data_IF_619213625872
#
_entry.id   IF_619213625872
#
_cell.length_a   1.000
_cell.length_b   1.000
_cell.length_c   1.000
_cell.angle_alpha   90.00
_cell.angle_beta   90.00
_cell.angle_gamma   90.00
#
_symmetry.space_group_name_H-M   'P 1'
#
loop_
_entity.id
_entity.type
_entity.pdbx_description
1 polymer ?
#
# COMPACT_ATOMS: atom_id res chain seq x y z
N UNK A 1 17.14 -7.81 19.56
CA UNK A 1 15.89 -7.13 20.06
C UNK A 1 15.15 -7.53 18.60
N UNK A 2 13.53 -7.81 19.03
CA UNK A 2 12.51 -8.07 17.35
C UNK A 2 12.62 -6.89 17.08
N UNK A 3 12.57 -6.81 15.77
CA UNK A 3 12.43 -5.93 15.12
C UNK A 3 10.84 -5.44 14.83
N UNK A 4 10.48 -4.31 15.52
CA UNK A 4 8.87 -4.40 15.54
C UNK A 4 8.42 -3.52 13.78
N UNK A 5 7.15 -4.37 13.84
CA UNK A 5 6.35 -4.49 12.43
C UNK A 5 4.86 -3.53 12.41
N UNK A 6 4.35 -2.68 11.53
CA UNK A 6 3.71 -1.70 11.20
C UNK A 6 2.93 -2.14 9.82
N UNK A 7 1.63 -2.28 10.00
CA UNK A 7 0.48 -2.29 8.65
C UNK A 7 -0.20 -0.64 9.08
N UNK A 8 -0.29 -0.37 7.88
CA UNK A 8 -0.70 1.19 7.30
C UNK A 8 -1.88 0.45 7.38
N UNK A 9 -3.16 1.44 8.32
CA UNK A 9 -4.60 1.15 8.25
C UNK A 9 -5.28 2.60 8.45
N UNK A 10 -4.35 3.69 7.51
CA UNK A 10 -5.26 5.01 7.33
C UNK A 10 -5.64 5.10 5.62
N UNK A 11 -5.84 5.06 4.97
CA UNK A 11 -6.90 4.84 3.61
C UNK A 11 -4.95 5.54 3.03
N UNK A 12 -4.41 6.52 3.58
CA UNK A 12 -3.22 6.70 3.19
C UNK A 12 -2.58 7.58 4.39
N UNK A 13 -1.50 8.09 4.69
CA UNK A 13 -0.49 8.78 5.59
C UNK A 13 0.72 8.83 4.58
N UNK A 14 1.13 10.69 5.03
CA UNK A 14 2.27 11.06 4.35
C UNK A 14 3.52 10.35 5.69
N UNK A 15 4.80 9.95 4.99
CA UNK A 15 5.70 9.80 5.19
C UNK A 15 6.55 11.11 5.26
N UNK A 16 6.96 11.75 6.29
CA UNK A 16 7.95 13.27 6.62
C UNK A 16 8.80 13.21 7.13
N UNK A 17 9.73 14.13 6.65
CA UNK A 17 11.37 14.31 6.79
C UNK A 17 11.63 14.47 7.94
N UNK A 18 10.54 14.80 9.01
CA UNK A 18 11.23 14.90 10.37
C UNK A 18 9.92 15.40 11.38
N UNK A 19 9.70 15.32 12.41
CA UNK A 19 9.31 15.64 13.87
C UNK A 19 9.05 17.29 14.32
N UNK A 20 8.95 18.27 13.64
CA UNK A 20 9.17 19.70 13.96
C UNK A 20 8.00 20.16 13.80
N UNK A 21 7.30 20.58 15.50
CA UNK A 21 6.36 21.33 15.78
C UNK A 21 6.69 22.88 15.93
N UNK A 22 6.75 23.32 15.01
CA UNK A 22 6.98 25.21 15.22
C UNK A 22 4.79 25.18 14.64
N UNK A 23 4.65 26.63 16.05
CA UNK A 23 4.06 26.86 16.03
C UNK A 23 2.35 25.96 15.75
N UNK A 24 2.05 24.92 15.85
CA UNK A 24 1.23 23.51 15.96
C UNK A 24 1.00 23.41 14.42
N UNK A 25 2.03 23.96 13.33
CA UNK A 25 1.97 23.33 12.09
C UNK A 25 3.07 22.32 11.85
N UNK A 26 2.32 21.42 11.45
CA UNK A 26 3.79 20.12 10.80
C UNK A 26 4.42 21.08 9.66
N UNK A 27 5.13 21.80 9.60
CA UNK A 27 6.07 22.21 8.11
C UNK A 27 6.99 21.17 7.94
N UNK A 28 7.06 19.90 7.87
CA UNK A 28 8.13 18.77 7.40
C UNK A 28 7.70 18.49 6.35
N UNK A 29 9.05 18.69 5.71
CA UNK A 29 8.48 17.79 4.14
C UNK A 29 7.68 16.72 3.94
N UNK A 30 7.52 16.70 3.03
CA UNK A 30 6.65 15.43 2.78
C UNK A 30 7.50 14.78 1.72
N UNK A 31 8.10 12.97 2.02
CA UNK A 31 9.34 12.81 1.59
C UNK A 31 8.07 11.64 0.56
N UNK A 32 7.14 11.19 0.91
CA UNK A 32 6.24 9.90 0.78
C UNK A 32 5.00 10.23 0.55
N UNK A 33 4.00 9.18 -0.31
CA UNK A 33 3.00 8.88 0.32
C UNK A 33 2.71 7.54 0.42
N UNK A 34 2.26 7.11 1.58
CA UNK A 34 1.94 5.15 2.07
C UNK A 34 0.03 4.90 1.62
N UNK A 35 -0.38 3.68 1.50
CA UNK A 35 -1.08 3.29 1.15
C UNK A 35 -1.80 2.32 2.51
N UNK A 36 -3.15 1.95 2.55
CA UNK A 36 -3.80 0.60 3.24
C UNK A 36 -3.12 -0.33 2.87
N UNK A 37 -2.61 -1.03 3.87
CA UNK A 37 -1.95 -2.39 3.69
C UNK A 37 -0.15 -2.27 3.90
N UNK A 38 0.03 -1.26 3.34
CA UNK A 38 1.52 -1.49 3.35
C UNK A 38 1.98 -1.09 4.42
N UNK A 39 3.29 -2.46 4.52
CA UNK A 39 4.17 -2.53 5.64
C UNK A 39 4.89 -1.82 5.80
N UNK A 40 5.59 -1.69 7.58
CA UNK A 40 6.40 -0.61 7.32
C UNK A 40 7.15 -1.42 8.58
N UNK A 41 8.66 -0.98 8.28
CA UNK A 41 9.38 -1.73 10.36
C UNK A 41 9.64 -0.36 10.73
N UNK A 42 9.12 -0.49 12.24
CA UNK A 42 9.14 0.37 12.96
C UNK A 42 10.67 0.95 13.56
N UNK A 43 11.48 1.85 13.41
CA UNK A 43 13.13 2.13 13.48
C UNK A 43 13.29 2.43 15.26
N UNK A 44 12.28 3.43 15.34
CA UNK A 44 12.33 4.49 16.87
C UNK A 44 11.06 5.07 16.87
N UNK A 45 10.65 4.27 18.52
CA UNK A 45 9.34 5.36 19.37
C UNK A 45 10.24 6.64 20.18
N UNK A 46 9.48 7.62 20.04
CA UNK A 46 9.11 8.49 21.79
C UNK A 46 7.83 8.39 21.75
N UNK A 47 7.67 7.53 22.98
CA UNK A 47 6.50 7.86 24.06
C UNK A 47 5.58 9.54 24.25
N UNK A 48 6.74 10.43 23.67
CA UNK A 48 6.10 11.45 24.30
C UNK A 48 5.53 12.25 22.69
N UNK A 49 5.70 11.40 22.15
CA UNK A 49 5.38 11.91 20.48
C UNK A 49 4.17 10.97 19.56
N UNK A 50 3.34 11.73 19.11
CA UNK A 50 2.32 11.37 18.04
C UNK A 50 2.75 10.50 16.82
N UNK A 51 4.88 10.58 16.32
CA UNK A 51 5.04 10.34 15.39
C UNK A 51 6.42 8.93 15.69
N UNK A 52 6.52 8.31 14.74
CA UNK A 52 6.91 7.05 14.86
C UNK A 52 7.81 6.79 13.63
N UNK A 53 9.42 7.04 13.99
CA UNK A 53 10.02 6.95 12.58
C UNK A 53 10.41 5.35 12.17
N UNK A 54 10.17 5.10 10.83
CA UNK A 54 9.82 4.14 10.02
C UNK A 54 10.51 4.31 9.01
N UNK A 55 10.56 2.76 8.18
CA UNK A 55 11.03 2.98 7.14
C UNK A 55 10.24 1.85 6.28
N UNK A 56 9.85 1.85 4.99
CA UNK A 56 8.96 1.41 4.00
C UNK A 56 9.53 0.48 3.59
N UNK A 57 8.84 -0.71 2.98
CA UNK A 57 9.18 -1.72 2.53
C UNK A 57 10.06 -1.75 1.14
N UNK A 58 10.43 -0.59 0.42
CA UNK A 58 11.51 -0.22 -0.82
C UNK A 58 12.31 0.61 -0.12
N UNK A 59 12.78 0.75 1.34
CA UNK A 59 13.69 1.52 2.05
C UNK A 59 14.19 2.80 1.86
N UNK A 60 12.87 3.76 2.02
CA UNK A 60 12.39 4.96 2.40
C UNK A 60 12.47 5.03 4.25
N UNK A 61 12.96 6.06 4.57
CA UNK A 61 12.83 5.97 6.17
C UNK A 61 12.25 7.80 6.44
N UNK A 62 10.71 7.60 7.19
CA UNK A 62 10.61 8.88 7.57
C UNK A 62 9.65 8.65 8.64
N UNK A 63 9.01 9.42 8.89
CA UNK A 63 7.73 10.12 10.35
C UNK A 63 6.23 9.56 9.55
N UNK A 64 5.58 9.03 10.24
CA UNK A 64 4.65 8.65 10.33
C UNK A 64 3.74 8.74 11.78
N UNK A 65 2.44 9.21 11.67
CA UNK A 65 1.65 9.37 12.94
C UNK A 65 1.74 7.94 13.36
N UNK A 66 1.54 7.50 14.87
CA UNK A 66 1.36 6.68 15.38
C UNK A 66 -0.16 5.75 15.15
N UNK A 67 -1.53 6.96 14.55
CA UNK A 67 -2.62 6.65 14.31
C UNK A 67 -3.02 5.71 13.25
N UNK A 68 -1.74 5.87 12.39
CA UNK A 68 -2.04 5.79 10.49
C UNK A 68 -1.92 4.33 10.80
N UNK A 69 -1.56 3.79 11.87
CA UNK A 69 -0.53 1.95 11.66
C UNK A 69 -1.08 1.09 12.54
N UNK A 70 -1.32 -0.01 11.91
CA UNK A 70 -1.11 -0.89 13.66
C UNK A 70 -0.10 -1.71 13.59
N UNK A 71 0.28 -1.88 14.97
CA UNK A 71 1.54 -3.28 15.10
C UNK A 71 0.84 -4.68 14.55
N UNK A 72 2.25 -4.99 14.01
CA UNK A 72 1.59 -6.38 13.60
C UNK A 72 3.17 -7.77 14.08
N UNK A 73 2.54 -8.73 14.19
CA UNK A 73 3.60 -9.46 14.10
C UNK A 73 4.12 -10.22 12.73
N UNK A 74 5.67 -10.94 12.88
CA UNK A 74 5.93 -11.68 11.75
C UNK A 74 5.12 -12.61 10.99
N UNK A 75 4.47 -13.55 11.60
CA UNK A 75 3.74 -14.61 11.41
C UNK A 75 2.14 -13.80 10.49
N UNK A 76 1.94 -12.69 11.29
CA UNK A 76 0.88 -11.84 10.62
C UNK A 76 1.30 -11.46 8.86
N UNK A 77 2.72 -10.84 9.00
CA UNK A 77 3.36 -10.42 7.71
C UNK A 77 3.32 -11.48 6.81
N UNK A 78 3.83 -12.99 7.18
CA UNK A 78 4.23 -13.99 6.31
C UNK A 78 2.75 -14.46 6.00
N UNK A 79 1.67 -14.36 7.04
CA UNK A 79 0.58 -14.68 6.15
C UNK A 79 -0.18 -13.45 4.76
N UNK A 80 0.38 -12.35 4.87
CA UNK A 80 -0.09 -11.79 4.20
C UNK A 80 0.74 -11.49 2.47
N UNK A 81 1.38 -12.80 3.05
CA UNK A 81 2.47 -12.86 1.24
C UNK A 81 1.28 -13.83 0.60
N UNK A 82 0.41 -14.03 0.88
CA UNK A 82 -0.52 -14.98 0.34
C UNK A 82 -1.32 -14.11 -0.78
N UNK A 83 -0.42 -14.19 -1.91
CA UNK A 83 -1.33 -13.07 -3.20
C UNK A 83 -2.66 -13.46 -3.58
N UNK A 84 -2.89 -14.72 -3.58
CA UNK A 84 -4.42 -15.62 -3.95
C UNK A 84 -5.68 -14.52 -2.89
N UNK A 85 -4.63 -14.46 -1.24
CA UNK A 85 -5.63 -13.84 -0.43
C UNK A 85 -5.41 -12.86 -0.04
N UNK A 86 -4.50 -11.97 -0.56
CA UNK A 86 -4.65 -10.26 0.19
C UNK A 86 -4.07 -9.78 -1.74
N UNK A 87 -4.79 -9.15 -1.92
CA UNK A 87 -5.42 -8.25 -3.31
C UNK A 87 -4.60 -6.90 -2.99
N UNK A 88 -4.77 -6.15 -4.85
CA UNK A 88 -4.03 -4.94 -4.64
C UNK A 88 -5.71 -3.84 -5.31
N UNK A 89 -5.77 -2.77 -4.80
CA UNK A 89 -6.65 -1.97 -5.62
C UNK A 89 -5.90 -1.84 -6.81
N UNK A 90 -6.65 -1.36 -7.97
CA UNK A 90 -5.71 -0.95 -9.42
C UNK A 90 -6.74 -0.15 -9.81
N UNK A 91 -8.07 0.01 -9.74
CA UNK A 91 -8.18 1.78 -9.73
C UNK A 91 -7.89 3.05 -8.89
N UNK A 92 -8.09 4.00 -9.47
CA UNK A 92 -7.67 5.42 -8.75
C UNK A 92 -8.14 4.95 -7.02
N UNK A 93 -9.51 5.26 -7.19
CA UNK A 93 -10.16 4.97 -6.17
C UNK A 93 -11.66 4.09 -6.11
N UNK A 94 -11.85 3.09 -5.31
CA UNK A 94 -12.58 1.95 -5.33
C UNK A 94 -13.48 2.23 -3.64
N UNK A 95 -14.90 2.28 -3.72
CA UNK A 95 -15.49 2.38 -2.51
C UNK A 95 -15.77 1.06 -1.48
N UNK A 96 -15.56 0.44 -0.98
CA UNK A 96 -16.14 -0.62 0.08
C UNK A 96 -16.93 -0.33 0.38
N UNK A 97 -18.07 -1.25 0.53
CA UNK A 97 -19.77 -1.12 0.26
C UNK A 97 -20.13 -1.88 1.32
N UNK A 98 -20.99 -1.59 2.28
CA UNK A 98 -21.92 -2.55 3.04
C UNK A 98 -22.96 -3.71 2.44
N UNK A 99 -23.21 -3.63 1.25
CA UNK A 99 -24.11 -4.70 -0.10
C UNK A 99 -23.06 -5.18 -0.99
N UNK A 100 -23.51 -5.68 -1.90
CA UNK A 100 -22.91 -6.31 -2.97
C UNK A 100 -23.80 -5.79 -4.35
N UNK A 101 -23.95 -4.29 -3.79
CA UNK A 101 -24.67 -3.65 -5.19
C UNK A 101 -24.25 -1.75 -5.41
N UNK A 102 -24.37 -1.23 -6.55
CA UNK A 102 -23.93 -0.05 -6.50
C UNK A 102 -24.33 0.56 -5.60
N UNK A 103 -25.88 0.72 -5.26
CA UNK A 103 -26.54 1.50 -4.28
C UNK A 103 -26.06 1.16 -2.90
N UNK A 104 -25.28 0.23 -2.63
CA UNK A 104 -24.35 0.26 -1.02
C UNK A 104 -24.59 1.22 -0.43
N UNK A 105 -24.26 1.19 0.88
CA UNK A 105 -23.80 2.41 1.54
C UNK A 105 -21.84 2.12 1.61
N UNK A 106 -21.31 3.46 1.14
CA UNK A 106 -19.87 3.48 1.33
C UNK A 106 -19.10 3.39 3.10
N UNK A 107 -18.59 2.22 3.25
CA UNK A 107 -18.05 2.27 4.62
C UNK A 107 -16.65 2.30 4.55
N UNK A 108 -15.66 2.62 3.53
CA UNK A 108 -14.28 2.88 3.27
C UNK A 108 -14.00 3.48 2.12
N UNK A 109 -13.10 4.31 1.42
CA UNK A 109 -12.52 4.88 0.46
C UNK A 109 -11.28 3.90 0.88
N UNK A 110 -11.03 3.04 -0.70
CA UNK A 110 -9.28 1.75 -0.86
C UNK A 110 -9.15 3.05 -2.02
N UNK A 111 -7.83 3.50 -1.77
CA UNK A 111 -6.66 4.35 -3.02
C UNK A 111 -6.15 2.81 -3.99
N UNK A 112 -5.61 3.24 -5.03
CA UNK A 112 -5.09 2.60 -5.69
C UNK A 112 -3.68 2.41 -5.15
N UNK A 113 -3.32 0.99 -5.28
CA UNK A 113 -2.42 0.06 -4.39
C UNK A 113 -2.64 -0.39 -2.78
N UNK A 114 -3.31 0.23 -2.90
CA UNK A 114 -4.03 -0.37 -1.05
C UNK A 114 -4.09 -2.46 -1.00
N UNK A 115 -4.19 -2.73 -0.18
CA UNK A 115 -3.84 -3.94 0.11
C UNK A 115 -5.09 -4.53 0.82
N UNK A 116 -5.62 -4.84 0.20
CA UNK A 116 -6.84 -5.74 1.04
C UNK A 116 -6.60 -7.32 0.92
N UNK A 117 -7.42 -7.97 2.16
CA UNK A 117 -7.80 -9.31 1.91
C UNK A 117 -9.22 -9.89 1.22
N UNK A 118 -9.07 -10.54 0.48
CA UNK A 118 -9.78 -11.03 0.26
C UNK A 118 -10.28 -12.47 0.91
N UNK A 119 -11.59 -12.22 1.33
CA UNK A 119 -12.74 -13.23 2.21
C UNK A 119 -13.33 -13.83 1.08
N UNK A 120 -14.25 -13.58 0.15
CA UNK A 120 -14.85 -14.32 -0.62
C UNK A 120 -14.62 -13.46 -1.49
N UNK A 121 -14.61 -14.57 -3.01
CA UNK A 121 -14.53 -13.99 -4.54
C UNK A 121 -16.15 -14.24 -5.34
N UNK A 122 -16.66 -13.37 -6.13
CA UNK A 122 -17.75 -13.20 -6.40
C UNK A 122 -18.65 -13.83 -6.02
N UNK A 123 -19.17 -13.24 -4.53
CA UNK A 123 -20.65 -13.60 -3.60
C UNK A 123 -21.55 -13.05 -4.64
N UNK A 124 -21.85 -12.30 -5.05
CA UNK A 124 -22.71 -11.95 -6.18
C UNK A 124 -21.94 -11.49 -7.69
N UNK A 125 -22.51 -11.36 -9.03
CA UNK A 125 -22.01 -11.28 -10.25
C UNK A 125 -20.96 -9.85 -9.85
N UNK A 126 -19.70 -10.01 -10.39
CA UNK A 126 -19.00 -8.77 -10.53
C UNK A 126 -18.44 -8.33 -8.98
N UNK A 127 -18.39 -8.98 -7.78
CA UNK A 127 -18.79 -8.90 -6.05
C UNK A 127 -17.99 -9.35 -5.37
N UNK A 128 -17.25 -8.62 -5.03
CA UNK A 128 -16.23 -9.52 -3.95
C UNK A 128 -16.68 -9.10 -2.62
N UNK A 129 -15.97 -10.17 -1.52
CA UNK A 129 -16.03 -9.79 -0.11
C UNK A 129 -14.69 -9.74 0.40
N UNK A 130 -14.47 -8.40 0.75
CA UNK A 130 -13.01 -8.03 1.11
C UNK A 130 -12.81 -7.63 2.94
N UNK A 131 -11.58 -7.73 3.42
CA UNK A 131 -11.30 -6.71 4.38
C UNK A 131 -10.91 -5.66 3.85
N UNK A 132 -10.15 -4.53 4.88
CA UNK A 132 -9.69 -3.59 4.46
C UNK A 132 -8.16 -3.90 5.45
N UNK A 133 -7.44 -2.78 5.58
CA UNK A 133 -6.58 -3.19 6.70
C UNK A 133 -6.80 -2.05 8.01
N UNK A 134 -7.74 -1.31 8.27
CA UNK A 134 -8.92 -0.99 9.37
C UNK A 134 -8.93 -2.08 9.88
N UNK A 135 -9.40 -3.02 9.19
CA UNK A 135 -10.84 -4.74 9.66
C UNK A 135 -11.92 -4.41 9.47
N UNK A 136 -12.02 -3.08 7.96
CA UNK A 136 -13.48 -2.91 7.85
C UNK A 136 -14.05 -4.09 6.86
N UNK A 137 -14.77 -4.80 7.19
CA UNK A 137 -15.47 -5.71 6.22
C UNK A 137 -16.27 -5.30 5.11
N UNK A 138 -16.77 -5.56 4.00
CA UNK A 138 -17.35 -5.03 3.10
C UNK A 138 -17.13 -5.88 1.87
N UNK A 139 -17.87 -5.13 0.51
CA UNK A 139 -17.73 -5.45 -1.03
C UNK A 139 -17.30 -4.38 -1.96
N UNK A 140 -16.46 -5.19 -2.79
CA UNK A 140 -16.14 -4.14 -3.68
C UNK A 140 -16.86 -4.64 -5.14
N UNK A 141 -16.72 -4.23 -6.21
CA UNK A 141 -16.27 -4.77 -7.38
C UNK A 141 -15.01 -5.74 -7.84
N UNK A 142 -15.39 -6.77 -8.06
CA UNK A 142 -14.10 -7.65 -8.53
C UNK A 142 -13.15 -7.10 -9.37
N UNK A 143 -13.45 -6.39 -10.07
CA UNK A 143 -12.37 -5.84 -11.48
C UNK A 143 -11.73 -5.10 -10.51
N UNK A 144 -12.05 -4.63 -9.37
CA UNK A 144 -11.04 -3.23 -8.51
C UNK A 144 -9.92 -4.14 -8.07
N UNK A 145 -10.08 -5.32 -8.21
CA UNK A 145 -9.10 -6.04 -7.27
C UNK A 145 -8.00 -6.56 -8.30
N UNK A 146 -6.74 -6.84 -8.28
CA UNK A 146 -6.01 -7.20 -9.01
C UNK A 146 -4.52 -7.84 -8.07
N UNK A 147 -4.22 -9.29 -8.43
CA UNK A 147 -3.46 -9.98 -8.28
C UNK A 147 -1.99 -9.34 -7.88
N UNK A 148 -1.18 -9.32 -6.72
CA UNK A 148 -0.03 -8.31 -6.68
C UNK A 148 0.93 -9.50 -7.57
N UNK A 149 2.07 -8.45 -7.95
CA UNK A 149 3.21 -8.83 -8.21
C UNK A 149 3.86 -10.11 -7.44
N UNK A 150 4.81 -10.55 -8.14
CA UNK A 150 5.96 -11.91 -7.66
C UNK A 150 6.79 -11.03 -6.80
N UNK A 151 7.19 -9.80 -7.15
CA UNK A 151 8.39 -9.15 -6.50
C UNK A 151 7.72 -7.55 -5.51
N UNK A 152 6.41 -7.41 -5.44
CA UNK A 152 5.85 -6.86 -4.60
C UNK A 152 6.18 -6.86 -2.80
N UNK A 153 7.25 -5.44 -2.95
CA UNK A 153 8.11 -6.09 -1.47
C UNK A 153 7.43 -5.30 -0.45
N UNK A 154 5.59 -5.18 -0.58
CA UNK A 154 4.32 -4.81 0.56
C UNK A 154 4.58 -5.13 1.98
N UNK A 155 5.43 -6.34 2.14
CA UNK A 155 5.63 -7.52 2.80
C UNK A 155 6.94 -7.57 3.28
N UNK A 156 7.33 -6.73 4.17
CA UNK A 156 8.60 -6.61 4.88
C UNK A 156 9.40 -7.49 5.18
N UNK A 157 9.86 -8.72 4.43
CA UNK A 157 10.65 -9.42 4.81
C UNK A 157 12.26 -9.49 4.21
N UNK A 158 13.49 -9.60 5.37
CA UNK A 158 14.40 -9.31 5.60
C UNK A 158 14.84 -10.07 3.95
N UNK A 159 14.74 -11.36 4.22
CA UNK A 159 15.33 -11.52 2.40
C UNK A 159 14.74 -11.38 1.46
N UNK A 160 13.49 -10.84 1.22
CA UNK A 160 12.71 -10.49 0.01
C UNK A 160 13.23 -8.81 -0.37
N UNK A 161 13.53 -8.13 0.85
CA UNK A 161 13.94 -6.80 0.38
C UNK A 161 15.45 -6.89 -0.38
N UNK A 162 16.43 -7.85 0.18
CA UNK A 162 17.57 -8.13 -0.10
C UNK A 162 17.38 -8.30 -2.28
N UNK A 163 16.51 -9.06 -2.49
CA UNK A 163 16.21 -9.41 -3.76
C UNK A 163 15.57 -8.25 -4.72
N UNK A 164 14.77 -7.23 -3.90
CA UNK A 164 13.84 -6.59 -4.41
C UNK A 164 15.22 -5.48 -4.39
N UNK A 165 15.94 -4.68 -4.10
CA UNK A 165 16.97 -4.16 -4.19
C UNK A 165 18.09 -4.65 -5.49
N UNK A 166 18.37 -5.48 -4.93
CA UNK A 166 19.37 -6.26 -5.58
C UNK A 166 18.83 -6.22 -7.24
N UNK A 167 17.66 -6.71 -7.37
CA UNK A 167 16.83 -6.38 -8.58
C UNK A 167 16.26 -5.09 -9.18
N UNK A 168 16.15 -4.28 -8.19
CA UNK A 168 16.25 -2.61 -8.92
C UNK A 168 17.20 -2.18 -9.77
N UNK A 169 18.69 -2.48 -9.36
CA UNK A 169 19.88 -2.33 -10.35
C UNK A 169 19.71 -3.28 -11.57
N UNK A 170 18.94 -3.74 -11.36
CA UNK A 170 19.01 -4.53 -12.69
C UNK A 170 17.65 -4.78 -13.04
N UNK A 171 16.78 -3.78 -13.80
CA UNK A 171 15.62 -4.03 -14.46
C UNK A 171 15.76 -4.98 -15.18
N UNK A 172 14.85 -6.34 -14.93
CA UNK A 172 14.99 -7.74 -15.22
C UNK A 172 14.04 -7.51 -16.61
N UNK A 173 14.24 -7.02 -17.67
CA UNK A 173 13.62 -6.98 -19.05
C UNK A 173 14.01 -8.58 -19.56
N UNK A 174 12.60 -9.07 -18.44
CA UNK A 174 12.25 -10.27 -19.26
C UNK A 174 12.11 -10.76 -20.46
N UNK A 175 12.90 -11.04 -21.18
CA UNK A 175 12.66 -11.89 -22.76
C UNK A 175 11.92 -10.93 -23.70
N UNK A 176 12.96 -10.26 -24.69
CA UNK A 176 12.07 -9.66 -25.75
C UNK A 176 11.44 -8.32 -25.57
N UNK A 177 11.54 -7.81 -24.25
CA UNK A 177 11.15 -6.07 -24.37
C UNK A 177 12.28 -5.36 -25.07
N UNK A 178 13.07 -5.47 -25.42
CA UNK A 178 14.06 -4.94 -26.26
C UNK A 178 13.40 -3.89 -27.20
N UNK A 179 12.31 -3.86 -27.55
CA UNK A 179 11.32 -3.04 -28.62
C UNK A 179 11.35 -1.49 -27.51
N UNK A 180 11.62 -0.93 -28.20
CA UNK A 180 11.82 0.61 -27.28
C UNK A 180 10.78 1.49 -27.56
N UNK A 181 9.95 0.72 -28.88
CA UNK A 181 8.19 1.52 -29.14
C UNK A 181 7.32 0.41 -28.65
N UNK A 182 7.14 -0.36 -27.62
CA UNK A 182 6.86 -1.17 -26.60
C UNK A 182 7.03 -0.54 -25.05
N UNK A 183 8.26 -0.06 -25.00
CA UNK A 183 8.78 0.08 -23.90
C UNK A 183 8.07 1.65 -23.50
N UNK A 184 8.13 2.80 -24.65
CA UNK A 184 7.10 3.88 -24.81
C UNK A 184 6.18 3.94 -24.84
N UNK A 185 5.17 3.39 -25.50
CA UNK A 185 3.73 2.90 -25.15
C UNK A 185 3.45 2.35 -23.84
N UNK A 186 3.79 2.02 -23.30
CA UNK A 186 4.17 1.71 -21.62
C UNK A 186 4.04 2.60 -20.82
N UNK A 187 4.97 3.35 -20.83
CA UNK A 187 5.35 4.66 -20.24
C UNK A 187 4.30 5.70 -20.58
N UNK A 188 3.85 5.32 -22.06
CA UNK A 188 2.84 6.90 -22.00
C UNK A 188 1.56 6.58 -21.26
N UNK A 189 1.23 5.06 -21.93
CA UNK A 189 -0.28 4.66 -20.95
C UNK A 189 -0.58 4.80 -19.59
N UNK A 190 1.40 4.91 -18.51
CA UNK A 190 1.18 4.88 -17.16
C UNK A 190 1.74 6.21 -16.89
N UNK A 191 1.69 6.76 -17.97
CA UNK A 191 1.20 8.60 -17.77
C UNK A 191 0.60 9.00 -17.95
N UNK A 192 -0.36 8.61 -18.72
CA UNK A 192 -1.58 9.25 -19.17
C UNK A 192 -2.70 8.67 -18.33
N UNK A 193 -2.47 7.80 -16.83
CA UNK A 193 -3.61 7.55 -16.21
C UNK A 193 -3.14 8.91 -14.73
N UNK A 194 -2.11 9.37 -14.95
CA UNK A 194 -2.02 10.39 -13.66
C UNK A 194 -2.33 12.01 -14.68
N UNK A 195 -3.04 12.16 -16.10
CA UNK A 195 -3.53 13.03 -16.32
C UNK A 195 -4.44 13.41 -15.45
N UNK A 196 -4.57 15.19 -15.24
CA UNK A 196 -5.72 15.19 -14.30
C UNK A 196 -5.60 15.20 -13.00
N UNK A 197 -4.43 14.72 -12.29
CA UNK A 197 -3.93 14.40 -11.00
C UNK A 197 -3.28 15.79 -10.76
N UNK A 198 -3.43 16.37 -9.49
CA UNK A 198 -2.85 17.50 -8.91
C UNK A 198 -1.48 17.17 -8.57
N UNK A 199 -0.22 17.35 -8.56
CA UNK A 199 0.99 17.50 -8.09
C UNK A 199 0.97 18.12 -6.25
N UNK A 200 0.80 17.32 -5.36
CA UNK A 200 1.08 17.95 -4.42
C UNK A 200 2.44 18.23 -3.71
#
# INVERSE_FOLDING_TARGET
MEKQLGVITAEHTYLRSGMEESDGRNRTGIEDEIFAGWAIRILQENPAKDFVKVETHYGYTGYVDQRDFRRVTRKELEQRQDKERFLRIQTGEADLLDQPKVQGLPLELLLKNSIVELLEREVAEGWSKVRSASGQEGYIHTQNLKRRMDHDGYLLTEEKNADYFQNWEKPVYHDGLADEEVLRERLEDSAREFLGTQYR
#
